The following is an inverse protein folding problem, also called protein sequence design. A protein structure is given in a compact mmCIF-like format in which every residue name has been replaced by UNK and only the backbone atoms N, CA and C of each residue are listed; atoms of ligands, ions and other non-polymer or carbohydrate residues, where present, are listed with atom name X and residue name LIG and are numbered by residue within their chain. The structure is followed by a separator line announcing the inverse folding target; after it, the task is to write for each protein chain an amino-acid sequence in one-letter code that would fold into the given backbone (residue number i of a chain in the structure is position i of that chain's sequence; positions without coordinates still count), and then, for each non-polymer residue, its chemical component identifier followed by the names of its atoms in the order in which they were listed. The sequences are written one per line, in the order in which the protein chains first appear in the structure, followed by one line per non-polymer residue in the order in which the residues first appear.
data_IF_426797185135
#
_entry.id   IF_426797185135
#
_cell.length_a   1.000
_cell.length_b   1.000
_cell.length_c   1.000
_cell.angle_alpha   90.00
_cell.angle_beta   90.00
_cell.angle_gamma   90.00
#
_symmetry.space_group_name_H-M   'P 1'
#
loop_
_entity.id
_entity.type
_entity.pdbx_description
1 polymer ?
#
# COMPACT_ATOMS: atom_id res chain seq x y z
N UNK A 1 -62.21 -50.12 -69.22
CA UNK A 1 -62.37 -49.68 -68.25
C UNK A 1 -62.04 -51.30 -67.06
N UNK A 2 -61.94 -50.88 -65.64
CA UNK A 2 -61.38 -49.22 -65.08
C UNK A 2 -60.25 -49.67 -64.08
N UNK A 3 -59.22 -49.08 -63.97
CA UNK A 3 -58.71 -48.89 -62.43
C UNK A 3 -58.08 -49.84 -61.65
N UNK A 4 -56.67 -49.32 -61.50
CA UNK A 4 -55.85 -49.36 -60.49
C UNK A 4 -54.72 -48.75 -60.60
N UNK A 5 -54.22 -47.73 -59.52
CA UNK A 5 -52.67 -46.84 -60.08
C UNK A 5 -51.94 -47.27 -58.41
N UNK A 6 -50.81 -47.72 -59.08
CA UNK A 6 -49.61 -47.96 -57.79
C UNK A 6 -48.39 -47.52 -58.38
N UNK A 7 -48.11 -46.34 -58.62
CA UNK A 7 -46.54 -45.88 -59.14
C UNK A 7 -46.09 -45.71 -57.63
N UNK A 8 -44.43 -46.41 -57.52
CA UNK A 8 -43.14 -45.87 -57.61
C UNK A 8 -42.95 -44.54 -56.64
N UNK A 9 -42.21 -44.73 -55.70
CA UNK A 9 -40.49 -43.99 -55.55
C UNK A 9 -39.95 -44.01 -54.01
N UNK A 10 -39.46 -44.46 -53.46
CA UNK A 10 -38.90 -44.45 -52.36
C UNK A 10 -37.98 -43.21 -52.43
N UNK A 11 -38.35 -42.37 -51.30
CA UNK A 11 -37.32 -41.25 -51.09
C UNK A 11 -36.41 -41.40 -50.05
N UNK A 12 -35.04 -40.98 -50.22
CA UNK A 12 -34.06 -40.33 -49.22
C UNK A 12 -34.36 -39.15 -48.69
N UNK A 13 -34.36 -39.71 -47.48
CA UNK A 13 -34.26 -38.34 -46.37
C UNK A 13 -33.24 -38.38 -45.44
N UNK A 14 -32.21 -37.06 -45.30
CA UNK A 14 -31.32 -37.19 -44.68
C UNK A 14 -31.37 -37.06 -43.24
N UNK A 15 -30.75 -37.73 -42.23
CA UNK A 15 -31.38 -37.09 -40.64
C UNK A 15 -30.32 -35.87 -40.09
N UNK A 16 -31.07 -35.05 -39.45
CA UNK A 16 -30.40 -33.99 -39.27
C UNK A 16 -31.44 -33.98 -37.84
N UNK A 17 -30.57 -34.18 -36.03
CA UNK A 17 -30.89 -33.50 -34.77
C UNK A 17 -31.04 -31.91 -34.79
N UNK A 18 -32.34 -31.54 -33.97
CA UNK A 18 -31.97 -31.04 -33.12
C UNK A 18 -32.88 -31.37 -32.06
N UNK A 19 -32.44 -30.76 -31.11
CA UNK A 19 -33.00 -31.24 -29.36
C UNK A 19 -33.06 -30.03 -28.88
N UNK A 20 -34.37 -30.06 -28.12
CA UNK A 20 -35.56 -28.43 -27.26
C UNK A 20 -33.95 -27.94 -26.21
N UNK A 21 -34.24 -26.70 -26.27
CA UNK A 21 -33.57 -25.74 -25.27
C UNK A 21 -33.49 -24.59 -25.45
N UNK A 22 -34.95 -23.71 -25.26
CA UNK A 22 -35.31 -22.33 -24.81
C UNK A 22 -35.70 -22.23 -23.52
N UNK A 23 -33.97 -21.55 -22.95
CA UNK A 23 -34.21 -20.66 -21.73
C UNK A 23 -34.35 -19.29 -21.95
N UNK A 24 -35.53 -19.65 -21.28
CA UNK A 24 -36.53 -17.67 -20.97
C UNK A 24 -35.77 -16.71 -20.25
N UNK A 25 -35.36 -15.84 -20.60
CA UNK A 25 -34.87 -14.67 -20.15
C UNK A 25 -36.82 -14.18 -18.97
N UNK A 26 -36.43 -14.19 -18.12
CA UNK A 26 -37.72 -13.60 -16.92
C UNK A 26 -37.59 -12.25 -16.91
N UNK A 27 -38.05 -11.51 -16.32
CA UNK A 27 -38.82 -10.34 -16.45
C UNK A 27 -37.84 -8.78 -17.47
N UNK A 28 -38.60 -8.65 -18.36
CA UNK A 28 -38.07 -7.94 -19.23
C UNK A 28 -39.07 -6.27 -19.44
N UNK A 29 -39.97 -6.63 -18.31
CA UNK A 29 -40.48 -5.50 -17.88
C UNK A 29 -39.89 -3.96 -18.20
N UNK A 30 -38.94 -4.17 -17.48
CA UNK A 30 -37.46 -3.22 -17.36
C UNK A 30 -36.87 -2.78 -18.52
N UNK A 31 -36.57 -3.84 -19.20
CA UNK A 31 -35.93 -3.81 -20.46
C UNK A 31 -36.20 -3.46 -21.80
N UNK A 32 -35.81 -2.36 -22.54
CA UNK A 32 -35.69 -1.71 -23.33
C UNK A 32 -35.15 -2.08 -24.72
N UNK A 33 -36.61 -2.79 -24.99
CA UNK A 33 -35.83 -3.46 -26.92
C UNK A 33 -35.58 -2.14 -28.08
N UNK A 34 -34.55 -2.16 -28.51
CA UNK A 34 -34.69 -1.02 -29.34
C UNK A 34 -34.63 -1.33 -31.00
N UNK A 35 -35.65 -1.29 -31.43
CA UNK A 35 -36.07 -1.87 -32.78
C UNK A 35 -34.57 -1.07 -33.82
N UNK A 36 -34.20 -1.79 -34.73
CA UNK A 36 -32.72 -1.05 -35.85
C UNK A 36 -33.95 -0.60 -36.80
N UNK A 37 -35.24 -0.07 -36.45
CA UNK A 37 -35.69 0.81 -37.72
C UNK A 37 -36.60 2.00 -36.43
N UNK A 38 -35.89 2.47 -34.94
CA UNK A 38 -35.99 3.82 -34.30
C UNK A 38 -35.09 4.30 -34.67
N UNK A 39 -35.56 6.04 -34.77
CA UNK A 39 -34.19 6.57 -34.90
C UNK A 39 -33.44 6.97 -33.69
N UNK A 40 -32.00 7.37 -34.62
CA UNK A 40 -30.70 6.98 -33.84
C UNK A 40 -30.84 7.51 -31.50
N UNK A 41 -30.96 7.01 -30.81
CA UNK A 41 -30.80 7.14 -29.76
C UNK A 41 -30.04 6.98 -28.84
N UNK A 42 -29.94 7.78 -27.41
CA UNK A 42 -28.57 8.19 -27.19
C UNK A 42 -28.32 7.43 -25.74
N UNK A 43 -28.35 6.29 -25.83
CA UNK A 43 -28.29 5.59 -24.58
C UNK A 43 -26.81 5.42 -23.89
N UNK A 44 -26.14 4.85 -25.04
CA UNK A 44 -25.09 4.62 -25.02
C UNK A 44 -23.99 5.84 -25.08
N UNK A 45 -24.53 6.89 -25.53
CA UNK A 45 -23.74 8.15 -25.75
C UNK A 45 -23.44 8.87 -24.52
N UNK A 46 -24.66 8.81 -23.63
CA UNK A 46 -24.88 9.39 -22.11
C UNK A 46 -23.21 8.82 -21.01
N UNK A 47 -23.75 7.10 -21.50
CA UNK A 47 -22.25 6.56 -20.60
C UNK A 47 -21.07 6.69 -20.87
N UNK A 48 -20.79 6.55 -22.31
CA UNK A 48 -19.23 6.97 -22.94
C UNK A 48 -19.01 8.62 -23.19
N UNK A 49 -19.90 9.41 -23.12
CA UNK A 49 -19.42 10.50 -22.99
C UNK A 49 -19.18 11.83 -21.69
N UNK A 50 -19.57 10.65 -20.82
CA UNK A 50 -18.32 10.63 -19.65
C UNK A 50 -16.92 10.47 -19.28
N UNK A 51 -16.86 9.43 -20.78
CA UNK A 51 -15.43 9.52 -20.62
C UNK A 51 -14.75 9.82 -22.08
N UNK A 52 -15.37 9.99 -22.85
CA UNK A 52 -15.18 10.88 -24.25
C UNK A 52 -15.79 12.07 -25.04
N UNK A 53 -15.70 13.00 -24.02
CA UNK A 53 -16.94 13.79 -24.68
C UNK A 53 -16.78 14.71 -25.88
N UNK A 54 -16.09 14.22 -26.99
CA UNK A 54 -15.53 14.62 -28.18
C UNK A 54 -15.69 13.68 -29.39
N UNK A 55 -16.02 12.40 -28.94
CA UNK A 55 -15.86 11.25 -30.24
C UNK A 55 -17.24 11.06 -30.56
N UNK A 56 -17.68 11.14 -31.47
CA UNK A 56 -18.86 10.28 -32.12
C UNK A 56 -18.77 9.18 -32.32
N UNK A 57 -19.29 8.24 -31.71
CA UNK A 57 -19.70 6.82 -31.45
C UNK A 57 -21.33 6.37 -32.67
N UNK A 58 -20.40 5.17 -33.19
CA UNK A 58 -22.49 4.82 -33.90
C UNK A 58 -21.76 3.30 -33.54
N UNK A 59 -22.59 2.87 -32.40
CA UNK A 59 -22.60 1.45 -32.08
C UNK A 59 -24.12 0.13 -32.16
N UNK A 60 -24.14 -0.49 -32.43
CA UNK A 60 -25.11 -1.32 -32.39
C UNK A 60 -24.75 -2.56 -31.50
N UNK A 61 -25.65 -3.01 -31.15
CA UNK A 61 -25.86 -4.64 -30.57
C UNK A 61 -27.01 -5.49 -30.77
N UNK A 62 -27.01 -6.51 -31.55
CA UNK A 62 -27.71 -7.93 -31.57
C UNK A 62 -26.72 -8.81 -32.28
N UNK A 63 -26.39 -9.91 -31.23
CA UNK A 63 -26.24 -10.96 -32.11
C UNK A 63 -27.22 -12.47 -31.07
N UNK A 64 -28.03 -12.76 -32.17
CA UNK A 64 -28.49 -14.17 -32.03
C UNK A 64 -28.48 -14.98 -33.11
N UNK A 65 -28.09 -16.67 -32.70
CA UNK A 65 -27.78 -17.73 -34.01
C UNK A 65 -29.28 -18.06 -33.74
N UNK A 66 -29.94 -17.94 -35.33
CA UNK A 66 -31.27 -18.28 -35.21
C UNK A 66 -32.07 -17.68 -35.56
N UNK A 67 -33.36 -17.50 -36.16
CA UNK A 67 -34.70 -16.93 -36.73
C UNK A 67 -35.05 -16.27 -35.05
N UNK A 68 -35.12 -14.60 -35.62
CA UNK A 68 -35.65 -13.50 -34.51
C UNK A 68 -37.14 -14.30 -34.01
N UNK A 69 -37.03 -13.72 -32.62
CA UNK A 69 -38.32 -14.33 -32.02
C UNK A 69 -39.46 -13.05 -32.51
N UNK A 70 -40.14 -13.74 -33.07
CA UNK A 70 -41.20 -12.26 -33.33
C UNK A 70 -41.65 -12.02 -31.99
N UNK A 71 -41.92 -10.80 -31.63
CA UNK A 71 -42.87 -9.90 -30.49
C UNK A 71 -43.20 -9.41 -31.08
N UNK A 72 -44.96 -9.59 -30.57
CA UNK A 72 -45.88 -8.49 -30.17
C UNK A 72 -46.03 -7.87 -29.30
N UNK A 73 -45.76 -6.35 -29.82
CA UNK A 73 -45.73 -5.98 -28.44
C UNK A 73 -46.78 -4.99 -28.15
N UNK A 74 -47.64 -5.14 -27.57
CA UNK A 74 -48.83 -4.77 -27.18
C UNK A 74 -48.68 -2.90 -26.92
N UNK A 75 -49.32 -2.46 -27.52
CA UNK A 75 -49.07 -0.84 -27.64
C UNK A 75 -49.53 -0.48 -25.90
N UNK A 76 -48.83 0.10 -25.34
CA UNK A 76 -48.82 0.28 -23.99
C UNK A 76 -49.52 1.60 -23.92
N UNK A 77 -51.18 1.48 -23.47
CA UNK A 77 -52.25 2.49 -22.70
C UNK A 77 -51.16 3.59 -22.41
N UNK A 78 -51.77 4.85 -23.11
CA UNK A 78 -51.86 6.00 -22.59
C UNK A 78 -52.24 5.86 -20.79
N UNK A 79 -50.93 6.56 -20.21
CA UNK A 79 -51.53 6.74 -18.45
C UNK A 79 -52.34 7.74 -18.23
N UNK A 80 -53.25 6.50 -17.81
CA UNK A 80 -54.34 7.49 -17.16
C UNK A 80 -53.92 8.24 -15.97
N UNK A 81 -54.33 9.58 -15.49
CA UNK A 81 -54.05 10.68 -14.55
C UNK A 81 -54.25 9.56 -13.26
N UNK A 82 -53.32 9.23 -12.46
CA UNK A 82 -53.05 8.49 -11.25
C UNK A 82 -53.65 9.59 -10.26
N UNK A 83 -54.53 8.95 -9.30
CA UNK A 83 -55.22 9.57 -8.17
C UNK A 83 -54.01 9.70 -7.38
N UNK A 84 -53.86 10.74 -6.48
CA UNK A 84 -52.75 10.90 -5.14
C UNK A 84 -53.55 10.53 -4.02
N UNK A 85 -52.95 9.10 -3.75
CA UNK A 85 -52.86 8.66 -2.53
C UNK A 85 -52.42 7.01 -2.42
N UNK A 86 -50.79 7.28 -1.54
CA UNK A 86 -49.79 6.32 -1.31
C UNK A 86 -48.75 6.57 -1.54
N UNK A 87 -48.53 6.58 -0.23
CA UNK A 87 -46.96 6.96 0.35
C UNK A 87 -45.90 6.11 -0.14
N UNK A 88 -44.90 6.24 -1.00
CA UNK A 88 -44.18 4.46 -0.57
C UNK A 88 -43.20 5.13 -0.19
N UNK A 89 -42.77 4.86 1.26
CA UNK A 89 -41.58 5.28 2.29
C UNK A 89 -40.21 4.70 2.11
N UNK A 90 -39.76 4.85 0.89
CA UNK A 90 -38.30 4.54 0.68
C UNK A 90 -37.79 5.77 -0.59
N UNK A 91 -36.54 6.46 0.16
CA UNK A 91 -35.79 7.34 -1.25
C UNK A 91 -35.16 6.47 -2.21
N UNK A 92 -35.17 6.77 -2.94
CA UNK A 92 -34.37 6.29 -3.75
C UNK A 92 -32.95 6.38 -3.46
N UNK A 93 -32.03 5.44 -3.31
CA UNK A 93 -30.84 5.66 -3.02
C UNK A 93 -30.20 7.13 -4.42
N UNK A 94 -29.17 7.44 -3.73
CA UNK A 94 -28.87 8.91 -4.52
C UNK A 94 -27.64 8.30 -5.45
N UNK A 95 -28.11 7.75 -6.68
CA UNK A 95 -26.81 7.79 -7.34
C UNK A 95 -25.34 8.33 -7.49
N UNK A 96 -24.42 7.63 -6.85
CA UNK A 96 -23.16 8.11 -7.12
C UNK A 96 -22.74 8.86 -8.43
N UNK A 97 -22.81 9.90 -8.69
CA UNK A 97 -22.53 10.87 -10.31
C UNK A 97 -21.42 10.52 -10.71
N UNK A 98 -20.45 9.88 -9.65
CA UNK A 98 -18.86 9.08 -10.81
C UNK A 98 -18.54 8.02 -10.73
N UNK A 99 -19.50 6.94 -10.43
CA UNK A 99 -19.48 5.78 -10.97
C UNK A 99 -20.16 5.53 -12.89
N UNK A 100 -19.17 5.62 -13.38
CA UNK A 100 -19.33 5.78 -14.81
C UNK A 100 -20.31 3.55 -15.26
N UNK A 101 -20.09 2.42 -14.39
CA UNK A 101 -20.52 1.57 -14.53
C UNK A 101 -22.46 1.50 -13.85
N UNK A 102 -22.64 3.02 -12.85
CA UNK A 102 -24.36 2.53 -12.29
C UNK A 102 -24.86 3.16 -13.60
N UNK A 103 -24.32 3.34 -14.77
CA UNK A 103 -25.45 3.46 -16.21
C UNK A 103 -25.08 2.75 -17.34
N UNK A 104 -24.43 1.42 -16.78
CA UNK A 104 -24.93 0.75 -17.17
C UNK A 104 -25.92 -0.50 -17.23
N UNK A 105 -26.69 -1.29 -18.05
CA UNK A 105 -27.77 -1.99 -17.76
C UNK A 105 -26.97 -3.21 -17.04
N UNK A 106 -27.50 -4.04 -16.05
CA UNK A 106 -26.88 -5.37 -15.36
C UNK A 106 -26.81 -6.52 -16.01
N UNK A 107 -27.63 -6.41 -17.39
CA UNK A 107 -27.74 -7.59 -18.32
C UNK A 107 -26.93 -6.86 -18.80
N UNK A 108 -25.64 -6.12 -19.18
CA UNK A 108 -24.52 -5.84 -20.02
C UNK A 108 -23.22 -6.88 -19.54
N UNK A 109 -23.68 -7.14 -17.83
CA UNK A 109 -22.38 -7.74 -17.38
C UNK A 109 -22.73 -9.08 -17.07
N UNK A 110 -24.49 -9.32 -16.67
CA UNK A 110 -24.85 -10.01 -15.91
C UNK A 110 -25.58 -11.05 -17.12
N UNK A 111 -25.98 -12.15 -16.62
CA UNK A 111 -26.95 -13.14 -17.10
C UNK A 111 -28.36 -13.07 -16.76
N UNK A 112 -28.28 -12.30 -15.78
CA UNK A 112 -29.64 -12.53 -15.07
C UNK A 112 -29.43 -10.94 -13.77
N UNK A 113 -30.17 -10.50 -13.76
CA UNK A 113 -30.46 -9.47 -12.68
C UNK A 113 -29.96 -9.60 -11.53
N UNK A 114 -28.79 -9.63 -10.72
CA UNK A 114 -28.48 -10.73 -9.77
C UNK A 114 -28.24 -10.14 -8.49
N UNK A 115 -29.66 -10.91 -8.03
CA UNK A 115 -30.54 -10.24 -6.75
C UNK A 115 -29.52 -11.83 -5.77
N UNK A 116 -28.80 -12.14 -6.21
CA UNK A 116 -27.80 -13.41 -5.06
C UNK A 116 -26.60 -13.14 -5.13
N UNK A 117 -25.69 -13.56 -3.96
CA UNK A 117 -24.18 -13.19 -3.89
C UNK A 117 -22.71 -13.72 -4.59
N UNK A 118 -23.37 -14.49 -5.91
CA UNK A 118 -22.66 -14.96 -6.67
C UNK A 118 -23.33 -14.62 -8.37
N UNK A 119 -23.10 -13.14 -8.98
CA UNK A 119 -23.01 -12.97 -10.08
C UNK A 119 -22.92 -13.76 -11.20
N UNK A 120 -23.75 -14.28 -12.35
CA UNK A 120 -23.23 -15.13 -13.56
C UNK A 120 -23.46 -13.95 -14.61
N UNK A 121 -21.76 -13.89 -14.77
CA UNK A 121 -21.21 -13.02 -16.13
C UNK A 121 -21.61 -13.86 -17.15
N UNK A 122 -22.38 -12.95 -18.08
CA UNK A 122 -22.53 -13.30 -19.88
C UNK A 122 -21.23 -13.57 -20.37
N UNK A 123 -19.73 -13.66 -20.27
CA UNK A 123 -18.23 -13.77 -20.57
C UNK A 123 -17.42 -13.80 -19.43
N UNK A 124 -16.26 -13.90 -19.59
CA UNK A 124 -15.38 -13.86 -18.52
C UNK A 124 -14.92 -12.25 -18.66
N UNK A 125 -15.11 -11.81 -16.95
CA UNK A 125 -14.96 -10.49 -17.02
C UNK A 125 -13.89 -9.80 -17.77
N UNK A 126 -12.46 -10.55 -17.51
CA UNK A 126 -11.41 -9.41 -18.12
C UNK A 126 -11.85 -9.24 -19.88
N UNK A 127 -12.95 -10.32 -19.73
CA UNK A 127 -12.92 -10.40 -21.79
C UNK A 127 -14.15 -8.53 -21.51
N UNK A 128 -15.07 -8.90 -20.98
CA UNK A 128 -16.03 -7.56 -20.56
C UNK A 128 -15.30 -6.28 -20.45
N UNK A 129 -14.52 -6.51 -19.52
CA UNK A 129 -13.94 -4.86 -18.94
C UNK A 129 -13.12 -4.56 -20.58
N UNK A 130 -12.12 -5.65 -20.65
CA UNK A 130 -12.00 -4.93 -22.07
C UNK A 130 -12.05 -4.13 -23.39
N UNK A 131 -13.64 -4.71 -23.48
CA UNK A 131 -14.45 -3.69 -24.38
C UNK A 131 -14.72 -2.47 -24.64
N UNK A 132 -14.54 -2.33 -22.68
CA UNK A 132 -14.67 -0.19 -22.73
C UNK A 132 -13.01 0.25 -22.10
N UNK A 133 -12.32 -1.14 -21.92
CA UNK A 133 -10.84 -0.33 -21.24
C UNK A 133 -9.49 -1.38 -21.85
N UNK A 134 -9.71 -1.33 -23.51
CA UNK A 134 -9.19 -2.28 -24.72
C UNK A 134 -7.74 -1.91 -24.29
N UNK A 135 -6.89 -0.74 -23.82
CA UNK A 135 -5.91 -0.78 -23.72
C UNK A 135 -5.48 -1.01 -22.33
N UNK A 136 -5.95 -1.41 -21.42
CA UNK A 136 -5.84 -2.10 -20.28
C UNK A 136 -5.39 -3.42 -20.12
N UNK A 137 -4.36 -3.81 -19.66
CA UNK A 137 -3.32 -4.87 -19.87
C UNK A 137 -3.75 -4.90 -17.72
N UNK A 138 -3.25 -5.98 -17.38
CA UNK A 138 -3.05 -5.85 -15.82
C UNK A 138 -2.59 -5.26 -15.76
N UNK A 139 -2.59 -4.27 -14.49
CA UNK A 139 -1.51 -3.07 -14.21
C UNK A 139 -1.08 -3.36 -12.89
N UNK A 140 0.57 -3.76 -12.44
CA UNK A 140 0.86 -3.94 -11.51
C UNK A 140 0.10 -5.16 -10.43
N UNK A 141 -0.14 -6.35 -10.74
CA UNK A 141 -0.05 -7.40 -10.21
C UNK A 141 0.96 -7.23 -9.06
N UNK A 142 0.44 -7.31 -7.55
CA UNK A 142 1.69 -8.16 -6.96
C UNK A 142 2.49 -8.94 -6.98
N UNK A 143 3.81 -8.94 -7.10
CA UNK A 143 4.96 -9.99 -7.06
C UNK A 143 5.49 -10.72 -6.00
N UNK A 144 6.35 -11.77 -5.77
CA UNK A 144 6.71 -12.45 -5.03
C UNK A 144 5.61 -13.05 -3.95
N UNK A 145 6.28 -12.51 -2.49
CA UNK A 145 5.69 -13.01 -1.35
C UNK A 145 3.85 -12.91 -1.82
N UNK A 146 4.04 -11.60 -1.69
CA UNK A 146 2.50 -10.71 -1.67
C UNK A 146 1.51 -11.01 -2.94
N UNK A 147 2.01 -11.71 -4.22
CA UNK A 147 1.19 -12.67 -5.15
C UNK A 147 0.78 -13.81 -3.87
N UNK A 148 1.62 -14.89 -3.38
CA UNK A 148 0.71 -15.69 -2.68
C UNK A 148 0.29 -15.78 -1.62
N UNK A 149 0.06 -14.79 -1.06
CA UNK A 149 -0.65 -13.91 0.15
C UNK A 149 -2.14 -13.59 -0.75
N UNK A 150 -1.90 -13.11 -1.98
CA UNK A 150 -3.74 -12.83 -2.43
C UNK A 150 -3.93 -13.98 -3.22
N UNK A 151 -3.10 -15.17 -3.74
CA UNK A 151 -3.19 -16.50 -4.25
C UNK A 151 -4.29 -16.91 -2.99
N UNK A 152 -3.55 -16.97 -1.88
CA UNK A 152 -4.03 -18.15 -0.94
C UNK A 152 -5.25 -17.43 -0.47
N UNK A 153 -5.48 -16.27 -0.21
CA UNK A 153 -7.06 -15.92 -0.15
C UNK A 153 -7.72 -15.58 -1.26
N UNK A 154 -7.96 -15.85 -2.49
CA UNK A 154 -8.33 -16.36 -3.58
C UNK A 154 -8.83 -17.81 -3.25
N UNK A 155 -7.64 -18.40 -3.04
CA UNK A 155 -7.95 -20.30 -2.58
C UNK A 155 -9.06 -20.55 -1.69
N UNK A 156 -8.78 -19.23 -0.50
CA UNK A 156 -10.03 -19.41 0.76
C UNK A 156 -11.42 -18.75 0.37
N UNK A 157 -11.59 -18.19 -0.39
CA UNK A 157 -12.76 -16.91 -1.07
C UNK A 157 -12.62 -15.69 -0.25
N UNK A 158 -11.45 -15.57 0.21
CA UNK A 158 -11.91 -14.18 0.70
C UNK A 158 -11.89 -13.09 -0.26
N UNK A 159 -11.13 -13.21 -1.22
CA UNK A 159 -10.87 -12.46 -2.44
C UNK A 159 -11.47 -13.06 -3.69
N UNK A 160 -12.61 -12.63 -4.46
CA UNK A 160 -13.11 -12.86 -5.65
C UNK A 160 -11.48 -13.51 -6.67
N UNK A 161 -11.80 -14.49 -7.41
CA UNK A 161 -10.32 -15.12 -8.68
C UNK A 161 -11.13 -16.39 -8.68
N UNK A 162 -10.06 -16.73 -10.11
CA UNK A 162 -10.32 -18.09 -10.89
C UNK A 162 -9.21 -18.92 -10.87
N UNK A 163 -9.42 -20.06 -10.28
CA UNK A 163 -8.34 -21.30 -10.02
C UNK A 163 -7.02 -20.25 -9.28
N UNK A 164 -7.44 -19.71 -8.49
CA UNK A 164 -6.36 -19.06 -7.61
C UNK A 164 -5.32 -17.71 -8.60
N UNK A 165 -6.12 -17.62 -9.56
CA UNK A 165 -5.76 -16.62 -10.49
C UNK A 165 -6.47 -15.21 -10.24
N UNK A 166 -5.72 -14.10 -10.44
CA UNK A 166 -6.34 -12.89 -9.88
C UNK A 166 -7.31 -12.12 -11.48
N UNK A 167 -7.90 -11.69 -11.43
CA UNK A 167 -8.84 -11.23 -11.78
C UNK A 167 -9.35 -9.71 -11.55
N UNK A 168 -9.69 -9.31 -12.54
CA UNK A 168 -9.80 -7.08 -12.66
C UNK A 168 -10.30 -6.98 -11.26
N UNK A 169 -11.72 -7.93 -10.95
CA UNK A 169 -12.55 -7.72 -9.85
C UNK A 169 -12.07 -8.30 -8.94
N UNK A 170 -10.68 -8.90 -8.34
CA UNK A 170 -10.04 -9.58 -7.35
C UNK A 170 -9.56 -8.08 -6.76
N UNK A 171 -8.91 -6.80 -7.68
CA UNK A 171 -8.76 -5.64 -6.84
C UNK A 171 -9.57 -4.62 -6.82
N UNK A 172 -10.36 -4.89 -7.86
CA UNK A 172 -11.50 -4.12 -7.93
C UNK A 172 -13.03 -4.06 -7.53
N UNK A 173 -13.32 -2.98 -7.04
CA UNK A 173 -14.98 -3.18 -6.93
C UNK A 173 -15.83 -2.31 -7.57
N UNK A 174 -16.30 -2.59 -8.73
CA UNK A 174 -17.05 -2.50 -9.92
C UNK A 174 -18.38 -1.30 -9.59
N UNK A 175 -19.03 -1.73 -8.02
CA UNK A 175 -20.42 -0.92 -8.05
C UNK A 175 -19.95 0.21 -6.80
N UNK A 176 -19.11 0.42 -6.55
CA UNK A 176 -19.22 1.54 -5.31
C UNK A 176 -18.77 2.59 -6.27
N UNK A 177 -17.45 3.09 -7.01
CA UNK A 177 -16.69 4.27 -7.48
C UNK A 177 -15.62 3.60 -8.74
N UNK A 178 -16.03 4.66 -9.79
CA UNK A 178 -15.08 4.43 -11.10
C UNK A 178 -13.38 4.36 -10.51
N UNK A 179 -12.72 2.73 -10.69
CA UNK A 179 -11.34 2.66 -9.56
C UNK A 179 -11.23 2.27 -8.48
N UNK A 180 -12.41 2.10 -7.71
CA UNK A 180 -12.83 1.72 -6.43
C UNK A 180 -11.46 0.45 -5.84
N UNK A 181 -10.69 0.61 -5.12
CA UNK A 181 -10.15 -1.09 -4.81
C UNK A 181 -10.96 -1.45 -3.82
N UNK A 182 -11.22 -2.86 -3.75
CA UNK A 182 -11.58 -3.49 -2.94
C UNK A 182 -10.78 -3.19 -1.17
N UNK A 183 -11.48 -2.77 -0.48
CA UNK A 183 -11.02 -3.12 0.97
C UNK A 183 -10.51 -4.45 1.65
N UNK A 184 -11.29 -5.11 1.31
CA UNK A 184 -10.87 -6.46 1.68
C UNK A 184 -9.51 -6.69 0.72
N UNK A 185 -9.19 -6.70 -0.44
CA UNK A 185 -8.03 -6.80 -1.16
C UNK A 185 -6.82 -5.67 -0.41
N UNK A 186 -7.11 -4.39 -0.11
CA UNK A 186 -6.45 -3.97 0.49
C UNK A 186 -5.93 -4.50 1.97
N UNK A 187 -6.80 -4.99 2.57
CA UNK A 187 -6.90 -5.70 3.72
C UNK A 187 -5.88 -6.87 3.58
N UNK A 188 -5.93 -8.27 2.47
CA UNK A 188 -5.52 -8.86 2.39
C UNK A 188 -3.70 -8.32 2.13
N UNK A 189 -3.57 -7.52 1.15
CA UNK A 189 -2.36 -6.61 1.07
C UNK A 189 -1.40 -6.45 2.46
N UNK A 190 -2.47 -5.77 3.19
CA UNK A 190 -2.05 -5.01 4.73
C UNK A 190 -1.79 -6.11 5.50
N UNK A 191 -2.36 -7.03 5.55
CA UNK A 191 -1.84 -8.61 6.47
C UNK A 191 -0.64 -9.49 5.92
N UNK A 192 -0.07 -9.00 4.23
CA UNK A 192 1.15 -9.59 3.43
C UNK A 192 1.85 -9.17 3.76
N UNK A 193 1.90 -7.80 3.31
CA UNK A 193 2.85 -6.74 4.13
C UNK A 193 2.78 -5.71 3.49
N UNK A 194 3.01 -4.45 3.85
CA UNK A 194 2.39 -2.85 3.80
C UNK A 194 3.13 -2.89 1.85
N UNK A 195 2.31 -2.90 1.18
CA UNK A 195 2.47 -2.26 -0.37
C UNK A 195 3.43 -1.61 -0.36
N UNK A 196 4.21 -1.11 -1.13
CA UNK A 196 5.21 0.03 -1.17
C UNK A 196 4.43 1.24 -2.19
N UNK A 197 3.71 1.87 -1.51
CA UNK A 197 2.95 3.29 -2.41
C UNK A 197 3.71 3.53 -2.91
N UNK A 198 5.05 4.00 -2.89
CA UNK A 198 6.27 4.85 -3.62
C UNK A 198 6.35 4.27 -4.71
N UNK A 199 6.25 5.22 -6.18
CA UNK A 199 6.46 5.72 -6.98
C UNK A 199 5.36 4.61 -8.24
N UNK A 200 4.33 3.86 -7.60
CA UNK A 200 3.38 3.44 -8.23
C UNK A 200 2.37 4.48 -8.53
N UNK A 201 2.05 4.39 -9.69
CA UNK A 201 0.55 5.63 -10.26
C UNK A 201 -1.05 4.87 -9.80
N UNK A 202 -0.75 3.43 -9.16
CA UNK A 202 -1.74 2.52 -8.29
C UNK A 202 -2.14 3.19 -7.28
N UNK A 203 -0.87 3.34 -7.01
CA UNK A 203 -1.07 4.01 -5.02
C UNK A 203 -1.58 5.13 -4.70
N UNK A 204 -1.42 6.19 -5.10
CA UNK A 204 -1.75 7.74 -5.44
C UNK A 204 -2.89 8.10 -4.10
N UNK A 205 -3.78 6.67 -4.21
CA UNK A 205 -5.10 6.90 -3.49
C UNK A 205 -4.58 6.59 -1.41
N UNK A 206 -3.37 5.66 -1.58
CA UNK A 206 -2.70 5.42 -0.18
C UNK A 206 -2.54 7.16 0.40
N UNK A 207 -1.99 8.02 -0.56
CA UNK A 207 -2.07 9.22 0.25
C UNK A 207 -2.90 10.58 -0.23
N UNK A 208 -3.37 10.30 -1.12
CA UNK A 208 -4.11 11.45 -1.55
C UNK A 208 -5.71 10.73 -1.84
N UNK A 209 -6.20 11.83 -1.64
CA UNK A 209 -8.10 11.87 -1.22
C UNK A 209 -8.62 11.07 -2.68
N UNK A 210 -7.91 11.53 -3.62
CA UNK A 210 -8.39 11.32 -5.15
C UNK A 210 -7.52 11.72 -6.21
N UNK A 211 -8.14 11.31 -7.57
CA UNK A 211 -6.69 11.77 -8.66
C UNK A 211 -6.32 13.29 -8.95
N UNK A 212 -5.09 13.39 -8.82
CA UNK A 212 -4.49 14.41 -8.54
C UNK A 212 -4.71 14.82 -9.66
N UNK A 213 -5.02 16.51 -10.27
CA UNK A 213 -4.83 16.64 -11.81
C UNK A 213 -3.30 17.66 -11.80
N UNK A 214 -3.20 17.73 -12.98
CA UNK A 214 -1.83 18.74 -13.49
C UNK A 214 -2.24 20.32 -13.07
N UNK A 215 -1.47 21.14 -12.77
CA UNK A 215 -1.51 22.39 -11.83
C UNK A 215 -2.40 22.15 -10.48
N UNK A 216 -2.98 21.32 -10.14
CA UNK A 216 -3.94 21.33 -8.96
C UNK A 216 -2.80 20.97 -7.42
N UNK A 217 -3.22 21.67 -6.45
CA UNK A 217 -2.30 21.40 -4.84
C UNK A 217 -2.69 20.15 -4.94
N UNK A 218 -1.44 19.59 -4.58
CA UNK A 218 -1.40 17.80 -4.02
C UNK A 218 -1.73 18.59 -2.50
N UNK A 219 -3.12 17.63 -2.27
CA UNK A 219 -3.47 17.51 -0.98
C UNK A 219 -3.28 15.92 -0.66
N UNK A 220 -2.79 15.49 0.65
CA UNK A 220 -2.64 14.49 1.20
C UNK A 220 -3.86 14.06 1.99
N UNK A 221 -4.27 12.60 2.36
CA UNK A 221 -5.48 12.19 2.65
C UNK A 221 -5.17 12.41 4.41
N UNK A 222 -4.36 13.00 4.71
CA UNK A 222 -4.24 13.11 6.84
C UNK A 222 -3.93 14.75 6.39
N UNK A 223 -4.50 15.41 5.80
CA UNK A 223 -4.85 17.04 5.16
C UNK A 223 -2.86 17.14 5.94
N UNK A 224 -2.92 18.27 6.56
CA UNK A 224 -1.74 18.64 6.71
C UNK A 224 -0.69 17.97 7.27
N UNK A 225 -0.91 17.09 8.32
CA UNK A 225 -0.34 15.84 9.22
C UNK A 225 0.43 15.18 8.67
N UNK A 226 1.35 15.32 7.20
CA UNK A 226 2.45 14.41 6.53
C UNK A 226 2.91 13.63 7.34
N UNK A 227 3.41 13.89 8.69
CA UNK A 227 4.00 12.68 9.56
C UNK A 227 3.73 11.90 9.84
N UNK A 228 2.05 11.80 10.38
CA UNK A 228 1.10 10.55 10.73
C UNK A 228 0.85 9.97 9.24
N UNK A 229 0.53 10.77 7.92
CA UNK A 229 0.02 10.38 7.02
C UNK A 229 1.46 8.83 6.63
N UNK A 230 2.63 9.23 6.43
CA UNK A 230 3.90 8.70 6.38
C UNK A 230 3.82 7.39 7.46
N UNK A 231 3.58 8.00 8.80
CA UNK A 231 3.89 6.91 9.86
C UNK A 231 3.16 5.88 9.69
N UNK A 232 1.44 5.88 9.23
CA UNK A 232 0.82 4.74 8.98
C UNK A 232 1.30 3.25 8.54
N UNK A 233 2.20 3.82 7.47
CA UNK A 233 3.01 2.58 6.67
C UNK A 233 4.41 2.59 7.51
N UNK A 234 5.29 3.73 7.85
CA UNK A 234 6.74 3.28 8.21
C UNK A 234 6.84 3.21 9.32
N UNK A 235 5.76 3.22 10.49
CA UNK A 235 6.35 2.37 12.22
C UNK A 235 5.82 1.10 11.98
N UNK A 236 4.98 0.37 10.45
CA UNK A 236 4.80 -0.88 11.01
C UNK A 236 5.87 -2.02 10.72
N UNK A 237 6.01 -3.44 11.39
CA UNK A 237 6.81 -4.16 10.98
C UNK A 237 6.86 -4.25 9.74
N UNK A 238 8.65 -4.90 9.16
CA UNK A 238 9.22 -5.17 8.23
C UNK A 238 9.18 -3.91 6.99
N UNK A 239 8.81 -2.60 7.43
CA UNK A 239 8.77 -1.32 6.37
C UNK A 239 9.91 -0.55 7.32
N UNK A 240 10.91 0.04 6.33
CA UNK A 240 12.10 0.57 6.74
C UNK A 240 11.48 2.02 7.49
N UNK A 241 11.81 2.07 8.81
CA UNK A 241 11.58 3.38 9.63
C UNK A 241 12.53 4.56 9.25
N UNK A 242 11.96 5.82 9.48
CA UNK A 242 12.59 6.77 8.70
C UNK A 242 13.86 6.83 9.82
N UNK A 243 14.28 6.96 9.35
CA UNK A 243 16.10 7.20 10.23
C UNK A 243 16.45 8.80 11.32
N UNK A 244 15.54 9.36 10.93
CA UNK A 244 15.49 10.82 11.46
C UNK A 244 14.32 11.42 12.13
N UNK A 245 14.77 12.35 12.88
CA UNK A 245 13.48 12.46 14.10
C UNK A 245 13.12 13.61 13.40
N UNK A 246 11.61 13.80 13.24
CA UNK A 246 10.83 14.47 12.92
C UNK A 246 9.76 15.09 13.81
N UNK A 247 9.21 16.75 13.60
CA UNK A 247 8.49 17.19 14.75
C UNK A 247 9.56 17.90 15.47
N UNK A 248 10.61 18.24 14.87
CA UNK A 248 11.89 19.00 15.81
C UNK A 248 11.75 20.77 14.86
N UNK A 249 11.99 21.64 15.87
CA UNK A 249 12.46 22.99 15.57
C UNK A 249 13.36 23.03 14.91
N UNK A 250 13.92 24.25 14.19
CA UNK A 250 15.32 24.61 14.02
C UNK A 250 15.71 25.16 15.27
N UNK A 251 17.03 24.73 15.41
CA UNK A 251 17.89 25.51 16.63
C UNK A 251 19.27 26.75 16.36
N UNK A 252 19.78 27.48 17.33
CA UNK A 252 20.79 27.94 17.00
C UNK A 252 21.70 26.96 16.56
N UNK A 253 21.84 25.83 16.67
CA UNK A 253 22.80 24.98 15.88
C UNK A 253 22.87 24.57 14.34
N UNK A 254 21.36 24.54 14.04
CA UNK A 254 21.18 24.33 12.77
C UNK A 254 20.98 25.61 11.93
N UNK A 255 21.15 25.86 10.63
CA UNK A 255 20.93 26.26 9.99
C UNK A 255 18.98 26.81 10.05
N UNK A 256 18.56 28.19 10.26
CA UNK A 256 17.35 28.29 10.29
C UNK A 256 16.78 28.07 9.28
N UNK A 257 15.82 26.66 9.19
CA UNK A 257 15.25 25.92 8.00
C UNK A 257 14.57 26.70 7.28
N UNK A 258 13.89 27.55 7.86
CA UNK A 258 12.76 28.49 7.35
C UNK A 258 13.61 29.31 6.03
N UNK A 259 15.08 30.05 6.09
CA UNK A 259 15.43 30.37 4.85
C UNK A 259 15.89 29.92 3.64
N UNK A 260 16.00 28.78 3.78
CA UNK A 260 16.09 27.11 2.79
C UNK A 260 14.63 26.85 1.95
N UNK A 261 14.01 27.39 2.02
CA UNK A 261 12.84 26.96 1.28
C UNK A 261 11.90 26.01 1.66
N UNK A 262 12.64 25.25 2.86
CA UNK A 262 11.89 23.97 2.75
C UNK A 262 10.66 23.84 3.18
N UNK A 263 9.81 22.71 3.47
CA UNK A 263 8.50 22.51 3.46
C UNK A 263 8.43 22.41 5.23
N UNK A 264 7.72 22.96 5.70
CA UNK A 264 7.91 23.06 7.45
C UNK A 264 6.59 22.99 7.36
N UNK A 265 5.83 22.14 8.69
CA UNK A 265 4.57 22.60 9.50
C UNK A 265 5.07 22.78 10.49
N UNK A 266 4.12 24.08 10.71
CA UNK A 266 4.56 25.21 11.78
C UNK A 266 5.83 25.30 12.08
N UNK A 267 6.77 25.45 11.64
CA UNK A 267 7.88 25.57 11.89
C UNK A 267 8.81 24.53 12.00
N UNK A 268 8.10 23.20 12.09
CA UNK A 268 8.84 22.02 12.66
C UNK A 268 9.05 21.28 11.29
N UNK A 269 10.12 20.22 11.34
CA UNK A 269 10.69 19.01 9.94
C UNK A 269 9.54 18.53 10.23
N UNK A 270 9.32 17.73 9.04
CA UNK A 270 7.86 16.85 8.64
C UNK A 270 8.97 15.82 7.47
N UNK A 271 8.22 14.75 7.07
CA UNK A 271 9.05 13.70 6.13
C UNK A 271 9.27 14.22 4.78
N UNK A 272 8.17 15.42 4.51
CA UNK A 272 8.34 15.96 3.68
C UNK A 272 9.25 16.93 3.30
N UNK A 273 9.81 17.63 4.55
CA UNK A 273 10.94 18.26 4.86
C UNK A 273 12.39 17.85 3.16
N UNK A 274 12.72 16.50 4.17
CA UNK A 274 13.66 15.84 3.44
C UNK A 274 13.41 15.28 2.16
N UNK A 275 12.30 15.24 2.05
CA UNK A 275 11.85 13.86 0.82
C UNK A 275 11.11 14.58 0.20
N UNK A 276 11.31 14.30 -0.79
CA UNK A 276 10.13 14.93 -2.61
C UNK A 276 9.79 13.46 -3.21
N UNK A 277 8.84 12.91 -2.75
CA UNK A 277 8.35 11.95 -3.78
C UNK A 277 7.60 12.21 -4.30
N UNK A 278 8.11 11.74 -5.99
CA UNK A 278 7.74 12.41 -7.10
C UNK A 278 6.05 10.91 -7.02
N UNK A 279 5.07 11.15 -6.77
CA UNK A 279 3.95 11.33 -7.01
C UNK A 279 3.38 10.58 -8.55
N UNK A 280 3.93 10.66 -9.35
CA UNK A 280 4.30 10.24 -10.45
C UNK A 280 5.52 9.54 -11.50
N UNK A 281 5.32 8.65 -11.98
CA UNK A 281 6.77 7.86 -12.47
C UNK A 281 7.34 7.14 -11.72
N UNK A 282 8.38 6.28 -12.35
CA UNK A 282 9.13 5.47 -11.54
C UNK A 282 10.38 6.19 -10.63
N UNK A 283 10.02 6.02 -9.45
CA UNK A 283 11.35 6.19 -8.62
C UNK A 283 12.53 6.90 -9.41
N UNK A 284 13.15 7.35 -9.30
CA UNK A 284 14.62 7.69 -9.68
C UNK A 284 15.86 6.54 -8.63
N UNK A 285 16.18 5.81 -9.74
CA UNK A 285 16.99 4.50 -8.96
C UNK A 285 18.76 5.16 -8.38
N UNK A 286 19.26 6.48 -8.80
CA UNK A 286 20.10 7.27 -8.14
C UNK A 286 19.16 8.04 -6.82
N UNK A 287 18.19 7.99 -6.68
CA UNK A 287 17.64 8.88 -5.84
C UNK A 287 16.25 7.95 -5.25
N UNK A 288 16.53 6.59 -4.74
CA UNK A 288 15.50 5.73 -3.87
C UNK A 288 14.59 6.20 -2.69
N UNK A 289 15.44 7.17 -1.84
CA UNK A 289 15.34 7.51 -0.72
C UNK A 289 14.18 8.51 -1.02
N UNK A 290 14.19 9.61 -1.95
CA UNK A 290 13.17 10.31 -2.58
C UNK A 290 13.77 11.51 -1.91
N UNK A 291 15.27 11.43 -1.24
CA UNK A 291 15.89 13.07 -1.24
C UNK A 291 15.90 14.22 -1.93
N UNK A 292 14.95 15.49 -1.02
CA UNK A 292 14.59 16.98 -1.78
C UNK A 292 15.93 17.54 -2.58
N UNK A 293 15.85 17.52 -3.66
CA UNK A 293 16.74 17.89 -4.57
C UNK A 293 18.07 16.79 -4.87
N UNK A 294 18.06 15.67 -4.51
CA UNK A 294 18.91 14.93 -4.87
C UNK A 294 18.75 14.69 -6.42
N UNK A 295 19.60 13.73 -7.14
CA UNK A 295 20.12 12.56 -6.36
C UNK A 295 21.63 13.29 -5.71
N UNK A 296 22.19 12.31 -4.36
CA UNK A 296 22.99 12.77 -3.44
C UNK A 296 24.03 11.41 -3.93
N UNK A 297 25.00 11.41 -4.16
CA UNK A 297 25.98 10.41 -3.93
C UNK A 297 26.61 9.54 -2.69
N UNK A 298 26.25 10.73 -1.71
CA UNK A 298 27.03 10.80 -0.56
C UNK A 298 25.18 12.05 0.44
N UNK A 299 24.74 11.22 1.32
CA UNK A 299 23.65 11.59 1.85
C UNK A 299 23.35 12.36 2.82
N UNK A 300 25.23 11.93 3.52
CA UNK A 300 25.50 13.59 4.29
C UNK A 300 25.07 14.81 3.43
N UNK A 301 26.26 14.80 2.48
CA UNK A 301 25.52 15.98 1.21
C UNK A 301 24.27 17.24 1.58
N UNK A 302 23.52 15.86 1.42
CA UNK A 302 21.50 16.36 1.78
C UNK A 302 21.68 16.82 3.05
N UNK A 303 22.29 16.52 4.26
CA UNK A 303 22.40 16.84 5.61
C UNK A 303 22.96 18.27 5.74
N UNK A 304 24.33 18.31 5.15
CA UNK A 304 24.82 19.84 5.00
C UNK A 304 24.26 21.17 4.48
N UNK A 305 23.21 20.65 3.55
CA UNK A 305 22.55 22.13 3.32
C UNK A 305 21.66 22.45 4.33
N UNK A 306 21.55 21.66 6.02
CA UNK A 306 21.00 22.67 6.67
C UNK A 306 22.39 22.40 8.18
N UNK A 307 22.96 21.74 8.19
CA UNK A 307 24.03 21.76 9.08
C UNK A 307 25.23 21.87 8.77
N UNK A 308 26.43 22.55 9.56
CA UNK A 308 27.53 22.96 8.81
C UNK A 308 28.29 22.35 8.45
N UNK A 309 28.75 22.27 7.61
CA UNK A 309 29.43 21.61 7.24
C UNK A 309 31.27 20.87 8.12
N UNK A 310 31.22 21.75 9.16
CA UNK A 310 32.15 21.72 10.41
C UNK A 310 31.92 20.26 10.75
N UNK A 311 32.45 19.13 11.20
CA UNK A 311 32.37 18.36 11.85
C UNK A 311 31.99 17.84 13.34
N UNK A 312 32.50 19.40 13.50
CA UNK A 312 32.51 19.31 15.16
C UNK A 312 30.26 19.55 15.20
N UNK A 313 29.43 20.31 14.28
CA UNK A 313 28.17 20.90 14.79
C UNK A 313 27.31 19.83 14.01
N UNK A 314 28.21 18.88 13.42
CA UNK A 314 26.79 17.37 12.74
C UNK A 314 26.87 17.32 14.49
N UNK A 315 25.11 16.92 15.05
CA UNK A 315 24.81 16.67 16.07
C UNK A 315 24.86 15.28 16.06
N UNK A 316 25.95 14.68 15.82
CA UNK A 316 26.11 13.34 15.97
C UNK A 316 25.85 12.99 17.19
N UNK A 317 24.84 11.91 17.54
CA UNK A 317 23.61 11.53 18.80
C UNK A 317 24.52 10.97 19.40
N UNK A 318 26.21 10.89 19.09
CA UNK A 318 26.85 10.49 20.39
C UNK A 318 27.73 11.24 20.56
N UNK A 319 27.85 13.11 20.40
CA UNK A 319 27.84 14.27 21.36
C UNK A 319 26.77 14.77 21.83
N UNK A 320 26.68 13.52 22.82
CA UNK A 320 25.48 13.51 24.08
C UNK A 320 26.30 14.71 25.37
N UNK A 321 27.59 15.07 25.48
CA UNK A 321 27.92 15.89 26.56
C UNK A 321 28.72 17.63 25.59
N UNK A 322 28.18 18.59 26.31
CA UNK A 322 28.22 19.94 25.67
C UNK A 322 30.26 19.86 25.96
N UNK A 323 30.39 21.42 25.74
CA UNK A 323 31.60 22.09 26.27
C UNK A 323 31.95 22.08 27.99
N UNK A 324 30.84 22.01 28.56
CA UNK A 324 30.94 22.24 30.08
C UNK A 324 30.84 20.88 30.89
N UNK A 325 30.53 19.55 29.67
CA UNK A 325 30.20 18.08 30.62
C UNK A 325 29.04 18.35 30.91
N UNK A 326 27.85 18.58 30.31
CA UNK A 326 26.59 18.83 30.76
C UNK A 326 25.45 18.05 29.46
N UNK A 327 25.12 16.47 29.95
CA UNK A 327 24.42 16.08 28.90
C UNK A 327 23.34 17.39 28.30
N UNK A 328 23.32 16.64 26.59
CA UNK A 328 22.07 17.47 25.20
C UNK A 328 20.81 16.49 25.75
N UNK A 329 20.01 16.77 26.12
CA UNK A 329 18.96 15.63 26.30
C UNK A 329 18.09 15.71 24.98
N UNK A 330 18.60 16.31 24.08
CA UNK A 330 17.76 16.08 22.49
C UNK A 330 18.97 15.09 21.88
N UNK A 331 20.06 15.16 21.94
CA UNK A 331 20.77 14.04 21.77
C UNK A 331 20.05 12.40 21.79
N UNK A 332 19.44 12.33 22.93
CA UNK A 332 19.50 11.63 23.52
C UNK A 332 18.33 10.26 22.83
N UNK A 333 16.85 11.58 22.03
CA UNK A 333 15.73 11.21 21.44
C UNK A 333 15.95 10.94 20.34
N UNK A 334 17.55 10.52 19.70
CA UNK A 334 17.77 9.53 18.42
C UNK A 334 17.61 8.44 18.50
N UNK A 335 17.56 8.04 20.03
CA UNK A 335 17.85 6.58 20.04
C UNK A 335 16.33 6.05 21.31
N UNK A 336 16.49 7.26 21.72
CA UNK A 336 15.47 6.86 22.89
C UNK A 336 13.71 7.44 22.44
N UNK A 337 12.91 6.89 23.35
CA UNK A 337 11.44 7.69 22.86
C UNK A 337 11.37 8.73 23.92
N UNK A 338 12.11 9.29 24.87
CA UNK A 338 12.25 10.01 25.72
C UNK A 338 13.72 10.90 26.43
N UNK A 339 14.07 11.56 26.77
CA UNK A 339 15.11 11.84 27.50
C UNK A 339 15.51 11.21 28.68
N UNK A 340 16.73 9.76 28.52
CA UNK A 340 16.54 9.39 29.70
C UNK A 340 17.45 10.30 31.18
N UNK A 341 16.70 10.17 32.18
CA UNK A 341 17.87 10.70 33.68
C UNK A 341 18.74 9.52 33.39
N UNK A 342 20.25 10.28 33.10
CA UNK A 342 21.13 9.09 33.43
C UNK A 342 21.64 8.54 35.04
N UNK A 343 20.92 9.36 35.78
CA UNK A 343 21.18 8.80 37.41
C UNK A 343 19.79 8.27 37.53
N UNK A 344 19.15 7.91 37.09
CA UNK A 344 17.57 7.19 37.14
C UNK A 344 17.19 5.82 36.45
N UNK A 345 17.52 4.59 36.26
CA UNK A 345 17.07 3.26 35.89
C UNK A 345 16.00 3.42 36.10
N UNK A 346 14.78 3.94 34.88
CA UNK A 346 13.56 3.50 35.04
C UNK A 346 12.91 2.65 33.82
N UNK A 347 12.65 1.81 33.56
CA UNK A 347 12.47 1.06 31.90
C UNK A 347 11.92 1.57 31.50
N UNK A 348 11.00 2.43 31.37
CA UNK A 348 10.22 3.40 30.36
C UNK A 348 11.08 4.61 29.74
N UNK A 349 12.31 4.81 30.73
CA UNK A 349 13.50 6.20 29.79
C UNK A 349 14.41 5.19 29.48
N UNK A 350 14.22 4.06 29.39
CA UNK A 350 15.81 3.32 28.35
C UNK A 350 14.78 2.87 26.86
N UNK A 351 13.63 3.06 26.77
CA UNK A 351 12.36 2.65 25.39
C UNK A 351 13.16 3.19 24.60
N UNK A 352 13.84 2.58 23.17
CA UNK A 352 14.42 3.24 21.95
C UNK A 352 12.90 3.53 21.24
N UNK A 353 13.04 4.42 20.14
CA UNK A 353 12.27 4.96 19.15
C UNK A 353 11.92 3.83 18.37
N UNK A 354 12.84 2.62 18.35
CA UNK A 354 12.84 0.78 17.53
C UNK A 354 13.43 0.19 17.76
N UNK A 355 13.84 -0.70 17.35
CA UNK A 355 14.45 -1.92 17.31
C UNK A 355 15.58 -1.64 17.00
N UNK A 356 16.26 -2.09 18.36
CA UNK A 356 17.95 -1.95 18.77
C UNK A 356 19.11 -1.73 17.43
N UNK A 357 18.48 -2.73 16.70
CA UNK A 357 19.62 -3.02 15.72
C UNK A 357 19.50 -2.21 14.43
N UNK A 358 17.84 -1.96 14.28
CA UNK A 358 17.52 -0.60 13.38
C UNK A 358 17.37 0.63 13.62
N UNK A 359 17.98 1.05 15.08
CA UNK A 359 18.26 2.26 15.36
C UNK A 359 19.29 2.79 15.22
N UNK A 360 20.53 1.75 15.26
CA UNK A 360 21.52 1.99 15.12
C UNK A 360 22.33 1.95 12.79
N UNK A 361 21.73 0.77 12.46
CA UNK A 361 21.36 0.76 11.17
C UNK A 361 20.86 1.60 9.95
N UNK A 362 19.99 2.49 10.65
CA UNK A 362 19.40 3.85 10.10
C UNK A 362 20.75 5.06 10.17
N UNK A 363 21.92 4.93 10.64
CA UNK A 363 22.71 5.92 10.52
C UNK A 363 23.92 5.27 10.11
N UNK A 364 23.83 3.59 10.26
CA UNK A 364 25.28 3.34 10.18
C UNK A 364 25.36 2.19 9.17
N UNK A 365 26.53 2.05 8.08
CA UNK A 365 26.66 1.08 6.87
C UNK A 365 26.73 -0.58 7.92
N UNK A 366 26.60 -1.12 8.93
CA UNK A 366 26.62 -2.40 9.72
C UNK A 366 26.94 -3.58 8.65
N UNK A 367 26.65 -3.42 7.65
CA UNK A 367 26.79 -4.83 6.90
C UNK A 367 27.90 -4.34 5.92
N UNK A 368 28.70 -5.03 5.94
CA UNK A 368 29.59 -6.64 6.38
C UNK A 368 29.98 -6.44 7.76
N UNK A 369 29.15 -7.05 9.03
CA UNK A 369 29.73 -6.59 9.84
C UNK A 369 31.04 -7.61 10.36
N UNK A 370 31.86 -7.42 10.79
CA UNK A 370 32.74 -8.24 11.23
C UNK A 370 32.82 -8.66 12.18
N UNK A 371 32.78 -10.85 12.23
CA UNK A 371 32.15 -11.60 12.81
C UNK A 371 30.51 -11.94 12.94
N UNK A 372 30.24 -12.75 12.82
CA UNK A 372 28.90 -13.54 12.04
C UNK A 372 27.93 -12.58 12.81
N UNK A 373 25.88 -12.81 12.36
CA UNK A 373 25.13 -12.03 12.64
C UNK A 373 25.22 -12.91 14.75
N UNK A 374 25.58 -12.49 15.34
CA UNK A 374 25.59 -11.93 16.67
C UNK A 374 24.13 -12.09 16.98
N UNK A 375 23.47 -11.58 16.70
CA UNK A 375 22.05 -11.14 17.50
C UNK A 375 21.47 -12.73 17.77
N UNK A 376 21.84 -13.18 18.72
CA UNK A 376 21.65 -15.01 19.10
C UNK A 376 20.89 -14.66 20.62
N UNK A 377 20.34 -15.37 20.71
CA UNK A 377 20.19 -15.88 22.32
C UNK A 377 21.13 -16.53 23.34
N UNK A 378 21.79 -15.78 24.00
CA UNK A 378 22.70 -16.11 25.31
C UNK A 378 22.48 -16.89 26.04
N UNK A 379 22.86 -17.98 26.11
CA UNK A 379 22.10 -19.51 26.91
C UNK A 379 23.65 -19.78 27.79
N UNK A 380 23.15 -20.75 28.87
CA UNK A 380 23.79 -21.60 29.50
C UNK A 380 25.68 -21.29 30.20
N UNK A 381 26.65 -22.23 29.47
CA UNK A 381 27.99 -21.70 29.78
C UNK A 381 28.40 -20.02 29.20
N UNK A 382 27.75 -19.98 28.00
CA UNK A 382 28.49 -18.94 27.31
C UNK A 382 27.65 -17.43 28.35
N UNK A 383 26.27 -17.56 28.71
CA UNK A 383 25.76 -16.23 29.54
C UNK A 383 26.40 -16.30 30.72
N UNK A 384 26.96 -17.44 31.59
CA UNK A 384 27.72 -17.44 32.96
C UNK A 384 29.32 -16.63 32.40
N UNK A 385 29.54 -17.00 31.68
CA UNK A 385 31.20 -16.94 31.31
C UNK A 385 30.86 -14.93 31.05
N UNK A 386 29.53 -14.32 30.26
CA UNK A 386 29.10 -13.21 30.57
C UNK A 386 29.18 -12.49 31.74
N UNK A 387 28.87 -12.89 32.30
CA UNK A 387 28.69 -12.45 34.16
C UNK A 387 29.41 -12.77 34.70
N UNK A 388 30.40 -13.81 34.75
CA UNK A 388 31.48 -13.43 35.11
C UNK A 388 32.90 -12.34 34.77
N UNK A 389 32.79 -12.21 33.53
CA UNK A 389 33.37 -11.36 32.74
C UNK A 389 33.19 -9.55 33.51
N UNK A 390 31.43 -9.59 32.92
CA UNK A 390 30.98 -8.48 33.48
C UNK A 390 31.49 -8.39 35.13
N UNK A 391 31.58 -9.03 36.37
CA UNK A 391 31.87 -9.04 37.42
C UNK A 391 33.77 -9.16 37.60
N UNK A 392 34.24 -9.77 36.44
CA UNK A 392 36.01 -9.70 36.75
C UNK A 392 36.50 -7.97 36.31
N UNK A 393 35.41 -7.53 35.58
CA UNK A 393 35.90 -6.12 34.58
C UNK A 393 35.44 -5.30 34.82
N UNK A 394 34.23 -5.29 35.91
CA UNK A 394 33.46 -3.87 36.53
C UNK A 394 32.70 -3.32 35.08
N UNK A 395 32.15 -4.19 34.02
CA UNK A 395 31.59 -3.76 32.65
C UNK A 395 30.32 -4.09 32.87
N UNK A 396 29.67 -3.38 32.44
CA UNK A 396 28.51 -3.97 31.57
C UNK A 396 27.78 -4.08 30.13
N UNK A 397 27.89 -4.98 29.55
CA UNK A 397 26.96 -5.94 28.71
C UNK A 397 25.91 -6.79 28.79
N UNK A 398 25.05 -5.38 27.98
CA UNK A 398 23.40 -5.27 28.24
C UNK A 398 22.71 -5.93 27.34
N UNK A 399 22.16 -6.78 27.53
CA UNK A 399 21.16 -8.53 26.60
C UNK A 399 20.06 -7.25 26.55
N UNK A 400 19.67 -7.69 25.29
CA UNK A 400 17.78 -7.64 24.69
C UNK A 400 17.30 -7.88 25.73
N UNK A 401 15.80 -7.49 25.80
CA UNK A 401 14.85 -8.25 27.47
C UNK A 401 14.98 -9.57 27.04
N UNK A 402 14.51 -10.37 25.65
CA UNK A 402 14.91 -11.94 25.52
C UNK A 402 15.91 -12.38 25.38
N UNK A 403 17.04 -11.96 26.06
CA UNK A 403 18.28 -12.32 26.22
C UNK A 403 19.18 -12.25 25.21
N UNK A 404 18.90 -11.89 24.03
CA UNK A 404 19.83 -11.97 23.19
C UNK A 404 21.00 -10.29 22.85
N UNK A 405 21.83 -11.17 22.01
CA UNK A 405 23.02 -10.07 22.32
C UNK A 405 22.46 -8.80 21.21
N UNK A 406 22.83 -7.80 21.19
CA UNK A 406 22.50 -6.78 20.28
C UNK A 406 24.01 -5.59 20.40
N UNK A 407 23.50 -4.67 18.93
CA UNK A 407 24.75 -3.65 18.96
C UNK A 407 25.03 -2.87 20.68
N UNK A 408 24.76 -2.88 21.76
CA UNK A 408 25.11 -2.02 22.65
C UNK A 408 25.59 -2.98 23.48
N UNK A 409 25.49 -4.42 23.40
CA UNK A 409 25.71 -5.62 24.25
C UNK A 409 27.55 -5.31 24.26
N UNK A 410 28.23 -5.22 22.63
CA UNK A 410 29.48 -4.97 22.10
C UNK A 410 30.19 -3.22 22.14
N UNK A 411 29.32 -2.65 22.02
CA UNK A 411 29.34 -1.17 21.69
C UNK A 411 28.94 -0.68 22.78
N UNK A 412 29.18 0.80 23.52
CA UNK A 412 29.02 1.86 24.13
C UNK A 412 28.60 3.24 23.33
N UNK A 413 27.52 3.67 22.60
CA UNK A 413 27.31 4.46 21.87
C UNK A 413 27.19 5.91 22.51
N UNK A 414 27.23 6.07 23.97
CA UNK A 414 27.24 6.70 24.36
C UNK A 414 28.84 7.93 25.08
N UNK A 415 28.46 9.31 24.88
CA UNK A 415 29.63 9.57 25.41
C UNK A 415 29.90 9.37 26.56
N UNK A 416 31.23 9.44 26.72
CA UNK A 416 32.25 9.66 27.93
C UNK A 416 31.56 10.32 28.99
N UNK A 417 31.22 10.43 30.25
CA UNK A 417 30.35 11.14 31.33
C UNK A 417 29.09 10.99 31.28
N UNK A 418 28.25 10.24 30.40
CA UNK A 418 26.69 10.19 30.22
C UNK A 418 26.19 9.27 30.96
N UNK A 419 26.83 7.83 30.86
CA UNK A 419 26.56 6.99 32.01
C UNK A 419 28.01 6.47 33.06
N UNK A 420 27.45 6.39 34.41
CA UNK A 420 28.58 6.07 35.42
C UNK A 420 28.70 4.67 35.54
N UNK A 421 30.16 4.44 36.28
CA UNK A 421 29.97 2.76 37.09
C UNK A 421 30.48 2.30 35.63
N UNK A 422 30.32 0.97 35.80
CA UNK A 422 29.84 -0.30 35.24
C UNK A 422 29.53 -0.09 33.79
N UNK A 423 28.53 0.59 33.40
CA UNK A 423 27.58 0.84 32.48
C UNK A 423 28.49 2.07 31.33
N UNK A 424 29.28 2.74 32.13
CA UNK A 424 29.99 3.73 31.45
C UNK A 424 31.28 3.21 30.79
N UNK A 425 31.80 1.92 31.02
CA UNK A 425 33.17 1.60 30.38
C UNK A 425 32.77 1.54 28.90
N UNK A 426 33.69 1.94 28.50
CA UNK A 426 34.28 1.85 26.95
C UNK A 426 33.00 3.23 26.15
N UNK A 427 32.60 3.65 27.17
CA UNK A 427 31.71 5.48 26.51
C UNK A 427 33.04 6.14 25.68
N UNK A 428 32.72 6.73 24.46
CA UNK A 428 33.24 7.51 23.57
C UNK A 428 34.61 6.62 23.12
N UNK A 429 34.19 5.50 23.27
CA UNK A 429 35.07 4.01 22.52
C UNK A 429 34.68 3.65 21.42
N UNK A 430 34.92 2.73 20.59
CA UNK A 430 34.23 1.90 19.59
C UNK A 430 33.92 0.55 20.29
N UNK A 431 34.30 -0.03 21.41
CA UNK A 431 33.82 -0.96 22.15
C UNK A 431 33.92 -0.85 23.47
N UNK A 432 32.86 -1.96 23.96
CA UNK A 432 32.88 -1.89 25.37
C UNK A 432 34.13 -2.37 26.00
N UNK A 433 34.65 -3.31 25.53
CA UNK A 433 36.19 -3.57 26.01
C UNK A 433 37.16 -2.88 25.57
N UNK A 434 38.59 -3.23 25.81
CA UNK A 434 39.64 -2.53 25.40
C UNK A 434 39.92 -2.50 24.14
N UNK A 435 39.90 -3.50 23.63
CA UNK A 435 40.43 -3.94 22.38
C UNK A 435 39.62 -4.56 21.56
N UNK A 436 39.44 -4.76 20.28
CA UNK A 436 38.58 -6.03 19.64
C UNK A 436 39.13 -7.38 20.09
N UNK A 437 40.54 -7.95 20.32
CA UNK A 437 40.79 -9.53 20.76
C UNK A 437 39.51 -9.28 21.96
N UNK A 438 39.46 -8.70 23.06
CA UNK A 438 38.65 -8.81 24.05
C UNK A 438 37.29 -8.41 24.01
N UNK A 439 36.85 -8.42 22.55
CA UNK A 439 35.64 -8.85 22.00
C UNK A 439 34.62 -9.90 22.49
N UNK A 440 35.37 -10.62 22.12
CA UNK A 440 34.53 -12.13 21.65
C UNK A 440 34.77 -13.24 23.21
N UNK A 441 35.82 -12.22 23.84
CA UNK A 441 36.09 -13.32 24.78
C UNK A 441 34.82 -12.97 26.29
N UNK A 442 34.05 -12.52 26.59
CA UNK A 442 32.69 -12.49 27.07
C UNK A 442 31.82 -13.61 27.17
N UNK A 443 32.06 -13.81 25.75
CA UNK A 443 31.24 -15.01 25.53
C UNK A 443 31.95 -16.60 25.30
N UNK A 444 33.05 -15.90 24.74
CA UNK A 444 33.65 -17.34 23.80
C UNK A 444 34.94 -17.66 24.79
N UNK A 445 35.41 -17.30 26.04
CA UNK A 445 36.38 -17.30 26.43
C UNK A 445 38.11 -16.56 25.60
N UNK A 446 38.79 -16.73 26.26
CA UNK A 446 40.27 -16.10 26.16
C UNK A 446 40.88 -17.60 25.06
N UNK A 447 41.05 -17.43 23.79
CA UNK A 447 41.55 -18.76 23.31
C UNK A 447 43.19 -18.69 23.59
#
# INVERSE_FOLDING_TARGET
MPILLALLLLAFAPVCEAADGEAVIRDLGKTRIIPSNEAPHNILSEACLACHPKEKFDFWLLIYKGKPPTVTVDRLRKPEAADASGTPSGKPAQANRYNSHDGLACNLCHFDNPSGATPRFIVDVADLCRLCHPTVVPHGLPEGENLEVVRKAIREKKLPGRDGNLLCTTCHKTHDATYSMRDTYAQVLWEGKVPNPHGSRQFCFACHPGKIREGEEIRFAAGRDNNRLCNECHLRPGVRKAPHVIDLTSSEGTWRMDYLGYPLNQGKLTCSTCHDEVSHGKPDSANPKFLRGGPYADPDRFCFRCHTEDKEVYDNPHRQVDAFGRVRGESCRFCHKGTPDPDRRKPEDLELVGEDSTVCSNCHQIRPHPGAEHGVLLKGEKLARKEEYEKRHQVRLPLAADGKIKCSTCHNPHAKGVLKGEAGVGAGSRWRVPDFREMCAPCHGRY
#
